data_IF_502482872841
#
_entry.id   IF_502482872841
#
_cell.length_a   1.000
_cell.length_b   1.000
_cell.length_c   1.000
_cell.angle_alpha   90.00
_cell.angle_beta   90.00
_cell.angle_gamma   90.00
#
_symmetry.space_group_name_H-M   'P 1'
#
loop_
_entity.id
_entity.type
_entity.pdbx_description
1 polymer ?
#
# COMPACT_ATOMS: atom_id res chain seq x y z
N UNK A 1 25.96 -24.35 4.51
CA UNK A 1 24.73 -23.90 4.90
C UNK A 1 24.71 -22.03 5.02
N UNK A 2 23.96 -21.81 4.33
CA UNK A 2 23.91 -20.27 4.24
C UNK A 2 23.31 -20.08 6.02
N UNK A 3 24.25 -19.06 6.37
CA UNK A 3 23.42 -18.56 7.48
C UNK A 3 22.38 -17.77 7.24
N UNK A 4 21.18 -18.23 7.37
CA UNK A 4 19.95 -17.19 7.06
C UNK A 4 20.26 -15.90 7.82
N UNK A 5 20.14 -15.09 6.88
CA UNK A 5 20.55 -13.35 7.45
C UNK A 5 19.49 -13.06 8.55
N UNK A 6 19.47 -12.96 9.76
CA UNK A 6 18.53 -12.37 10.71
C UNK A 6 18.32 -10.90 10.76
N UNK A 7 18.68 -10.24 9.42
CA UNK A 7 18.49 -9.13 9.92
C UNK A 7 17.73 -8.53 8.64
N UNK A 8 16.78 -9.34 7.47
CA UNK A 8 16.25 -8.59 6.46
C UNK A 8 15.36 -7.59 6.89
N UNK A 9 15.16 -6.31 5.85
CA UNK A 9 14.49 -5.79 6.34
C UNK A 9 12.95 -6.17 5.32
N UNK A 10 12.26 -6.00 6.56
CA UNK A 10 10.96 -6.90 6.71
C UNK A 10 9.74 -5.53 5.81
N UNK A 11 8.91 -6.47 5.21
CA UNK A 11 8.13 -4.93 4.05
C UNK A 11 7.00 -5.76 4.34
N UNK A 12 5.98 -4.73 4.13
CA UNK A 12 4.38 -4.84 3.88
C UNK A 12 3.94 -4.04 2.51
N UNK A 13 3.60 -4.65 1.84
CA UNK A 13 2.96 -4.34 0.54
C UNK A 13 1.35 -3.92 0.74
N UNK A 14 1.04 -2.68 0.53
CA UNK A 14 -0.19 -2.96 0.85
C UNK A 14 -0.73 -2.12 -1.18
N UNK A 15 -2.18 -2.82 -1.35
CA UNK A 15 -2.44 -2.78 -3.12
C UNK A 15 -1.35 -2.85 -3.65
N UNK A 16 -0.66 -4.25 -3.49
CA UNK A 16 -0.05 -4.72 -4.08
C UNK A 16 0.05 -4.95 -5.77
N UNK A 17 -1.32 -5.23 -6.32
CA UNK A 17 -1.57 -5.10 -7.91
C UNK A 17 -0.95 -7.04 -7.89
N UNK A 18 -0.03 -6.51 -8.95
CA UNK A 18 0.48 -8.04 -9.16
C UNK A 18 1.90 -8.31 -8.51
N UNK A 19 2.47 -7.54 -7.75
CA UNK A 19 3.75 -7.77 -6.65
C UNK A 19 5.28 -6.75 -7.65
N UNK A 20 4.20 -5.60 -7.84
CA UNK A 20 5.77 -4.55 -8.42
C UNK A 20 6.24 -4.12 -7.73
N UNK A 21 6.17 -3.66 -6.66
CA UNK A 21 7.15 -3.31 -5.63
C UNK A 21 7.70 -4.73 -5.09
N UNK A 22 7.27 -5.62 -4.46
CA UNK A 22 8.04 -7.27 -3.89
C UNK A 22 9.22 -7.08 -5.19
N UNK A 23 8.75 -7.19 -6.45
CA UNK A 23 9.70 -7.81 -7.60
C UNK A 23 10.73 -6.74 -7.83
N UNK A 24 10.62 -5.11 -7.63
CA UNK A 24 11.64 -4.60 -6.96
C UNK A 24 12.33 -4.29 -6.29
N UNK A 25 11.84 -4.59 -5.42
CA UNK A 25 13.04 -4.82 -3.84
C UNK A 25 13.57 -6.00 -3.50
N UNK A 26 12.96 -7.00 -4.06
CA UNK A 26 13.26 -8.42 -3.85
C UNK A 26 14.48 -8.33 -5.31
N UNK A 27 14.35 -7.60 -5.98
CA UNK A 27 15.07 -7.73 -7.34
C UNK A 27 16.61 -7.15 -7.36
N UNK A 28 16.49 -5.93 -6.37
CA UNK A 28 17.37 -5.02 -5.91
C UNK A 28 18.11 -5.71 -5.42
N UNK A 29 17.67 -6.03 -3.70
CA UNK A 29 18.85 -6.92 -2.92
C UNK A 29 18.44 -7.68 -2.49
N UNK A 30 18.66 -9.08 -2.02
CA UNK A 30 18.21 -9.99 -1.14
C UNK A 30 18.21 -9.46 0.81
N UNK A 31 18.51 -8.89 0.76
CA UNK A 31 18.25 -7.70 2.33
C UNK A 31 16.63 -7.56 2.24
N UNK A 32 15.84 -6.99 1.33
CA UNK A 32 14.53 -7.50 1.48
C UNK A 32 14.06 -8.30 1.78
N UNK A 33 12.37 -8.78 2.31
CA UNK A 33 11.40 -9.81 2.49
C UNK A 33 10.20 -9.36 2.60
N UNK A 34 9.34 -9.35 1.38
CA UNK A 34 8.36 -9.09 1.67
C UNK A 34 7.12 -10.70 2.87
N UNK A 35 6.77 -10.10 3.81
CA UNK A 35 6.08 -10.89 4.84
C UNK A 35 4.61 -10.66 4.83
N UNK A 36 4.30 -9.86 4.36
CA UNK A 36 2.79 -9.56 4.12
C UNK A 36 2.02 -8.62 3.32
N UNK A 37 1.37 -8.66 2.11
CA UNK A 37 0.56 -8.09 1.45
C UNK A 37 -1.02 -8.40 1.27
N UNK A 38 -1.52 -6.76 1.15
CA UNK A 38 -3.33 -6.78 1.04
C UNK A 38 -2.84 -6.47 -0.94
N UNK A 39 -3.96 -7.32 -1.04
CA UNK A 39 -4.71 -7.07 -2.64
C UNK A 39 -6.12 -7.29 -2.89
N UNK A 40 -6.68 -6.17 -3.15
CA UNK A 40 -8.12 -6.00 -3.09
C UNK A 40 -8.86 -5.19 -3.71
N UNK A 41 -9.83 -5.76 -4.90
CA UNK A 41 -10.66 -4.77 -6.03
C UNK A 41 -12.26 -5.10 -6.08
N UNK A 42 -12.55 -3.67 -5.39
CA UNK A 42 -13.98 -3.49 -5.33
C UNK A 42 -14.94 -3.76 -5.81
N UNK A 43 -14.64 -3.47 -7.64
CA UNK A 43 -15.41 -3.32 -8.52
C UNK A 43 -15.86 -4.16 -9.32
N UNK A 44 -14.81 -5.82 -8.88
CA UNK A 44 -15.12 -6.95 -9.38
C UNK A 44 -14.89 -7.90 -8.16
N UNK A 45 -15.95 -9.38 -9.08
CA UNK A 45 -16.11 -10.49 -8.32
C UNK A 45 -14.84 -11.44 -8.20
N UNK A 46 -13.77 -11.19 -9.36
CA UNK A 46 -13.14 -11.43 -9.92
C UNK A 46 -11.58 -11.03 -9.65
N UNK A 47 -10.84 -11.56 -9.02
CA UNK A 47 -9.44 -10.77 -8.33
C UNK A 47 -8.37 -11.43 -8.65
N UNK A 48 -8.42 -11.16 -9.84
CA UNK A 48 -7.33 -11.23 -10.73
C UNK A 48 -5.57 -11.18 -10.84
N UNK A 49 -5.70 -9.30 -9.80
CA UNK A 49 -4.55 -9.27 -9.46
C UNK A 49 -3.96 -10.38 -8.24
N UNK A 50 -5.01 -10.50 -7.48
CA UNK A 50 -4.61 -10.99 -6.18
C UNK A 50 -4.23 -12.88 -6.65
N UNK A 51 -5.11 -13.51 -7.36
CA UNK A 51 -4.14 -14.59 -8.28
C UNK A 51 -3.12 -14.30 -9.33
N UNK A 52 -3.01 -13.85 -9.56
CA UNK A 52 -1.70 -13.34 -10.30
C UNK A 52 -0.61 -13.39 -9.15
N UNK A 53 -1.02 -12.62 -8.30
CA UNK A 53 0.37 -12.47 -6.76
C UNK A 53 0.23 -13.72 -6.49
N UNK A 54 -0.65 -14.45 -6.03
CA UNK A 54 -0.36 -15.41 -5.47
C UNK A 54 0.09 -16.70 -6.60
N UNK A 55 -0.82 -16.90 -7.75
CA UNK A 55 0.35 -17.53 -8.85
C UNK A 55 2.01 -17.89 -8.92
N UNK A 56 2.20 -16.47 -8.28
CA UNK A 56 3.79 -15.93 -8.59
C UNK A 56 4.54 -15.94 -7.40
N UNK A 57 3.57 -15.88 -6.25
CA UNK A 57 4.79 -15.80 -5.05
C UNK A 57 4.43 -16.96 -3.79
N UNK A 58 2.99 -17.01 -4.02
CA UNK A 58 2.17 -18.04 -2.67
C UNK A 58 1.17 -17.23 -2.29
N UNK A 59 0.92 -18.05 -1.08
CA UNK A 59 -0.53 -17.76 -0.58
C UNK A 59 0.16 -17.22 0.98
N UNK A 60 1.35 -17.15 1.30
CA UNK A 60 2.16 -17.13 3.04
C UNK A 60 1.77 -15.77 2.57
N UNK A 61 1.31 -15.05 3.83
CA UNK A 61 0.89 -13.40 4.41
C UNK A 61 -0.29 -12.31 3.38
N UNK A 62 -0.49 -13.66 2.36
CA UNK A 62 -1.37 -12.41 1.80
C UNK A 62 -2.58 -12.58 1.96
N UNK A 63 -3.10 -11.23 2.13
CA UNK A 63 -4.18 -10.73 2.21
C UNK A 63 -5.30 -10.27 1.55
N UNK A 64 -6.40 -11.10 1.01
CA UNK A 64 -7.09 -10.94 -0.29
C UNK A 64 -8.63 -10.27 0.50
N UNK A 65 -8.39 -8.80 1.08
CA UNK A 65 -9.38 -8.69 1.52
C UNK A 65 -9.61 -6.77 1.71
N UNK A 66 -11.11 -6.12 1.52
CA UNK A 66 -10.81 -4.74 1.65
C UNK A 66 -10.20 -4.42 3.33
N UNK A 67 -8.89 -3.68 2.63
CA UNK A 67 -8.15 -2.80 3.80
C UNK A 67 -8.79 -2.58 4.97
N UNK A 68 -10.31 -1.63 4.88
CA UNK A 68 -11.42 -1.10 5.46
C UNK A 68 -11.26 -1.91 6.83
N UNK A 69 -11.49 -3.32 6.27
CA UNK A 69 -12.08 -4.17 7.15
C UNK A 69 -10.77 -5.47 8.18
N UNK A 70 -9.58 -5.15 7.80
CA UNK A 70 -8.48 -5.45 7.92
C UNK A 70 -8.00 -4.67 9.64
N UNK A 71 -8.04 -5.42 10.23
CA UNK A 71 -7.55 -5.30 11.32
C UNK A 71 -5.98 -4.90 11.84
N UNK A 72 -5.43 -4.01 12.23
CA UNK A 72 -4.17 -3.36 11.86
C UNK A 72 -3.59 -4.37 12.82
N UNK A 73 -4.12 -5.28 14.05
CA UNK A 73 -3.03 -6.44 14.62
C UNK A 73 -3.00 -7.49 13.61
N UNK A 74 -3.42 -7.93 12.45
CA UNK A 74 -3.24 -8.58 11.34
C UNK A 74 -2.18 -8.35 10.89
N UNK A 75 -1.89 -7.03 10.69
CA UNK A 75 -0.99 -6.87 9.79
C UNK A 75 0.77 -6.87 11.05
N UNK A 76 1.65 -7.39 9.98
CA UNK A 76 2.99 -7.67 11.35
C UNK A 76 3.71 -6.83 11.48
N UNK A 77 4.83 -6.66 12.30
CA UNK A 77 5.23 -6.02 12.33
C UNK A 77 6.42 -5.83 11.23
N UNK A 78 6.77 -4.57 11.03
CA UNK A 78 7.99 -4.33 10.00
C UNK A 78 8.76 -3.02 9.35
N UNK A 79 9.43 -2.93 8.91
CA UNK A 79 10.27 -2.26 8.66
C UNK A 79 9.62 -1.07 7.60
N UNK A 80 9.48 -1.53 6.88
CA UNK A 80 9.07 -0.91 5.61
C UNK A 80 7.65 -1.04 4.93
N UNK A 81 7.36 0.12 4.94
CA UNK A 81 5.83 -0.09 3.89
C UNK A 81 5.60 0.50 2.71
N UNK A 82 5.41 -0.27 2.01
CA UNK A 82 5.34 0.21 0.53
C UNK A 82 3.70 -0.21 0.02
N UNK A 83 3.55 0.89 -0.77
CA UNK A 83 2.35 0.71 -1.79
C UNK A 83 1.89 1.48 -3.05
N UNK A 84 1.13 1.57 -3.84
CA UNK A 84 0.52 2.26 -5.16
C UNK A 84 -1.08 2.27 -4.96
N UNK A 85 -1.56 3.64 -4.13
CA UNK A 85 -2.47 3.63 -3.62
C UNK A 85 -3.29 4.23 -5.00
N UNK A 86 -4.82 3.62 -5.47
CA UNK A 86 -5.14 3.86 -6.50
C UNK A 86 -5.90 5.65 -6.03
N UNK A 87 -5.25 6.37 -7.13
CA UNK A 87 -5.76 8.05 -7.41
C UNK A 87 -6.37 8.45 -8.50
N UNK A 88 -7.29 7.32 -8.79
CA UNK A 88 -8.35 7.96 -9.84
C UNK A 88 -8.97 9.31 -9.47
N UNK A 89 -9.28 9.95 -8.16
CA UNK A 89 -9.40 11.28 -8.19
C UNK A 89 -8.16 12.18 -8.47
N UNK A 90 -7.33 11.76 -8.85
CA UNK A 90 -5.99 12.68 -9.42
C UNK A 90 -5.82 12.66 -10.44
N UNK A 91 -5.94 11.26 -11.21
CA UNK A 91 -6.20 11.36 -12.94
C UNK A 91 -6.40 11.91 -13.89
N UNK A 92 -5.74 12.54 -14.90
CA UNK A 92 -5.95 13.30 -15.98
C UNK A 92 -6.57 12.85 -16.75
N UNK A 93 -7.31 11.51 -16.41
CA UNK A 93 -8.47 11.33 -16.90
C UNK A 93 -10.05 12.22 -16.56
N UNK A 94 -9.76 12.61 -15.27
CA UNK A 94 -11.08 13.06 -14.35
C UNK A 94 -11.13 14.74 -14.25
N UNK A 95 -12.00 15.52 -15.08
CA UNK A 95 -12.05 16.85 -15.04
C UNK A 95 -12.14 17.79 -13.27
N UNK A 96 -11.32 18.68 -13.14
CA UNK A 96 -11.18 19.17 -11.73
C UNK A 96 -12.12 19.28 -11.25
N UNK A 97 -13.47 19.01 -11.69
CA UNK A 97 -14.59 19.91 -11.20
C UNK A 97 -15.61 18.41 -10.84
N UNK A 98 -14.98 17.57 -10.79
CA UNK A 98 -15.63 16.36 -10.17
C UNK A 98 -13.95 15.08 -9.49
N UNK A 99 -13.19 16.05 -9.67
CA UNK A 99 -12.12 15.08 -8.89
C UNK A 99 -12.51 15.48 -7.05
N UNK A 100 -12.80 14.45 -6.51
CA UNK A 100 -12.99 14.82 -4.75
C UNK A 100 -11.59 14.69 -4.23
N UNK A 101 -10.78 14.37 -4.90
CA UNK A 101 -9.23 14.56 -4.58
C UNK A 101 -9.07 13.41 -3.01
N UNK A 102 -8.35 13.77 -2.14
CA UNK A 102 -8.17 12.96 -0.92
C UNK A 102 -9.47 12.70 -0.03
N UNK A 103 -10.26 13.59 -0.80
CA UNK A 103 -11.91 13.81 0.14
C UNK A 103 -12.29 12.67 -1.12
N UNK A 104 -12.39 12.20 -1.89
CA UNK A 104 -13.47 11.42 -3.05
C UNK A 104 -13.35 10.10 -2.52
N UNK A 105 -14.31 9.28 -2.93
CA UNK A 105 -14.55 8.21 -2.30
C UNK A 105 -12.55 7.15 -2.46
N UNK A 106 -12.18 7.25 -3.11
CA UNK A 106 -10.73 6.87 -3.40
C UNK A 106 -9.89 7.65 -2.87
N UNK A 107 -9.62 8.72 -2.55
CA UNK A 107 -9.07 8.74 -1.58
C UNK A 107 -8.79 8.24 0.15
N UNK A 108 -10.30 7.35 -0.12
CA UNK A 108 -10.41 7.20 1.72
C UNK A 108 -9.02 5.60 1.86
N UNK A 109 -8.49 5.32 0.60
CA UNK A 109 -7.72 3.96 1.05
C UNK A 109 -6.03 4.85 1.30
N UNK A 110 -5.92 6.41 1.17
CA UNK A 110 -5.16 7.10 1.96
C UNK A 110 -5.22 7.18 3.33
N UNK A 111 -6.36 7.51 4.14
CA UNK A 111 -6.51 7.34 5.22
C UNK A 111 -6.68 6.08 5.67
N UNK A 112 -6.75 4.72 5.22
CA UNK A 112 -6.33 3.45 5.63
C UNK A 112 -4.72 3.54 5.95
N UNK A 113 -3.96 3.75 4.95
CA UNK A 113 -2.32 3.89 5.54
C UNK A 113 -2.25 4.48 6.92
N UNK A 114 -2.87 6.25 6.75
CA UNK A 114 -2.77 6.79 8.15
C UNK A 114 -3.47 6.06 9.05
N UNK A 115 -4.71 5.48 9.25
CA UNK A 115 -5.05 4.50 10.51
C UNK A 115 -4.26 3.57 10.35
N UNK A 116 -3.18 2.46 9.86
CA UNK A 116 -2.28 1.53 9.96
C UNK A 116 -1.34 2.41 10.78
N UNK A 117 -0.62 2.87 10.30
CA UNK A 117 0.47 4.06 11.31
C UNK A 117 -0.21 4.40 12.80
N UNK A 118 -1.13 5.26 13.01
CA UNK A 118 -1.59 5.71 14.00
C UNK A 118 -1.68 3.95 14.88
N UNK A 119 -2.50 3.10 14.30
CA UNK A 119 -2.59 2.28 15.40
C UNK A 119 -1.68 1.47 15.79
N UNK A 120 -0.25 1.26 14.79
CA UNK A 120 0.88 0.56 15.15
C UNK A 120 1.25 1.56 15.97
N UNK A 121 1.34 2.37 16.89
CA UNK A 121 2.03 3.10 17.48
C UNK A 121 3.79 3.09 17.35
N UNK A 122 4.02 2.74 18.83
CA UNK A 122 5.81 2.12 18.60
C UNK A 122 5.81 1.36 17.69
N UNK A 123 5.21 0.63 16.86
CA UNK A 123 5.46 -0.68 16.16
C UNK A 123 5.40 0.16 14.60
N UNK A 124 5.62 1.56 14.48
CA UNK A 124 5.56 1.97 13.07
C UNK A 124 6.34 1.54 12.35
N UNK A 125 6.59 1.30 10.75
CA UNK A 125 7.84 1.20 9.64
C UNK A 125 8.50 2.40 10.17
N UNK A 126 10.13 2.33 10.14
CA UNK A 126 10.80 3.17 10.00
C UNK A 126 10.89 4.42 8.17
N UNK A 127 10.52 2.92 7.33
CA UNK A 127 10.35 3.94 6.17
C UNK A 127 8.91 3.58 5.39
N UNK A 128 8.17 4.67 4.52
CA UNK A 128 7.50 4.88 3.83
C UNK A 128 7.62 4.83 2.77
N UNK A 129 7.08 4.07 1.40
CA UNK A 129 7.82 4.36 0.02
C UNK A 129 6.46 4.05 -0.71
N UNK A 130 5.83 4.74 -0.81
CA UNK A 130 4.65 5.30 -2.08
C UNK A 130 4.71 5.77 -3.28
N UNK A 131 3.85 4.87 -3.97
CA UNK A 131 4.21 5.33 -5.70
C UNK A 131 2.82 6.02 -5.66
N UNK A 132 2.39 7.11 -6.56
CA UNK A 132 1.64 7.68 -7.21
C UNK A 132 1.29 8.81 -8.34
N UNK A 133 0.67 9.22 -8.92
CA UNK A 133 0.54 10.31 -9.85
C UNK A 133 1.01 11.49 -9.22
N UNK A 134 2.01 12.38 -9.97
CA UNK A 134 2.18 13.42 -10.07
C UNK A 134 1.47 14.69 -9.69
N UNK A 135 0.05 14.92 -10.11
CA UNK A 135 -1.45 15.75 -9.92
C UNK A 135 -1.48 15.32 -7.94
N UNK A 136 -1.10 14.36 -7.67
CA UNK A 136 -1.43 14.48 -5.82
C UNK A 136 -0.42 15.32 -5.26
N UNK A 137 0.91 16.06 -5.95
CA UNK A 137 1.41 17.01 -5.17
C UNK A 137 0.61 18.72 -6.17
N UNK A 138 0.05 18.70 -6.94
CA UNK A 138 -0.82 19.79 -7.36
C UNK A 138 -1.69 19.85 -7.19
N UNK A 139 -2.64 18.89 -6.13
CA UNK A 139 -3.77 19.15 -5.36
C UNK A 139 -4.15 20.43 -4.81
N UNK A 140 -5.51 21.19 -5.07
CA UNK A 140 -5.47 22.00 -4.26
C UNK A 140 -5.22 22.44 -2.93
N UNK A 141 -4.93 23.17 -1.92
CA UNK A 141 -4.84 23.22 -0.88
C UNK A 141 -5.68 22.93 -0.04
N UNK A 142 -7.01 23.51 -0.11
CA UNK A 142 -8.33 23.21 0.56
C UNK A 142 -8.40 21.50 0.30
N UNK A 143 -7.94 20.79 -0.42
CA UNK A 143 -7.82 19.28 -0.25
C UNK A 143 -6.72 18.39 0.37
N UNK A 144 -5.47 19.48 0.18
CA UNK A 144 -4.56 18.71 0.82
C UNK A 144 -4.64 18.73 2.37
N UNK A 145 -5.69 19.38 2.95
CA UNK A 145 -5.97 19.70 4.32
C UNK A 145 -4.45 19.97 5.21
N UNK A 146 -4.42 20.75 6.31
CA UNK A 146 -3.78 20.46 7.28
C UNK A 146 -3.27 19.51 8.21
N UNK A 147 -3.74 18.21 7.66
CA UNK A 147 -3.49 16.98 8.16
C UNK A 147 -2.52 15.83 7.20
N UNK A 148 -1.49 16.55 6.43
CA UNK A 148 -0.54 16.02 5.73
C UNK A 148 1.13 17.02 6.79
N UNK A 149 0.87 16.90 7.80
CA UNK A 149 1.80 17.17 8.50
C UNK A 149 1.81 15.36 9.24
N UNK A 150 2.69 14.85 8.18
CA UNK A 150 3.53 13.74 9.29
C UNK A 150 4.39 14.25 9.74
#
# INVERSE_FOLDING_TARGET
>A
MSKANENKIKVVELFAGVGGFRIGLEGASDDYETIWNNQWEPSTVHQDASLVYRARFGTKGHCNQDINNVSTTNIPDHDLLVGGFPCQDYSVASTLSHSGGIKGKKGVLWWQIHRILQEKREHKPHYLFFENVDRLLGSPAKQRGRDFAI
#
